data_IF_191606989767
#
_entry.id   IF_191606989767
#
_cell.length_a   1.000
_cell.length_b   1.000
_cell.length_c   1.000
_cell.angle_alpha   90.00
_cell.angle_beta   90.00
_cell.angle_gamma   90.00
#
_symmetry.space_group_name_H-M   'P 1'
#
loop_
_entity.id
_entity.type
_entity.pdbx_description
1 polymer ?
#
# COMPACT_ATOMS: atom_id res chain seq x y z
N UNK A 1 3.15 -1.48 -0.35
CA UNK A 1 2.85 -3.09 0.47
C UNK A 1 2.81 -3.97 -1.14
N UNK A 2 2.13 -3.56 -2.36
CA UNK A 2 2.16 -4.36 -3.49
C UNK A 2 3.72 -4.29 -4.00
N UNK A 3 4.70 -3.53 -4.03
CA UNK A 3 6.08 -3.53 -4.23
C UNK A 3 6.65 -4.55 -3.47
N UNK A 4 6.50 -4.40 -2.26
CA UNK A 4 7.38 -5.60 -1.22
C UNK A 4 7.10 -6.96 -1.73
N UNK A 5 5.43 -6.89 -1.81
CA UNK A 5 5.10 -8.46 -1.83
C UNK A 5 6.00 -8.97 -3.56
N UNK A 6 6.08 -7.88 -4.67
CA UNK A 6 7.17 -8.37 -5.77
C UNK A 6 8.67 -8.65 -5.21
N UNK A 7 9.33 -8.10 -4.81
CA UNK A 7 10.36 -8.23 -3.85
C UNK A 7 10.61 -9.87 -2.87
N UNK A 8 9.28 -9.81 -2.65
CA UNK A 8 9.33 -11.16 -1.82
C UNK A 8 8.91 -12.44 -2.88
N UNK A 9 7.89 -12.59 -3.68
CA UNK A 9 7.44 -13.19 -4.92
C UNK A 9 8.10 -12.40 -6.01
N UNK A 10 9.05 -12.51 -6.51
CA UNK A 10 8.89 -11.83 -7.81
C UNK A 10 8.08 -12.80 -9.15
N UNK A 11 7.63 -13.99 -9.48
CA UNK A 11 7.48 -15.09 -10.18
C UNK A 11 5.45 -14.62 -10.14
N UNK A 12 4.98 -13.75 -9.47
CA UNK A 12 3.76 -14.21 -9.29
C UNK A 12 3.06 -13.02 -10.35
N UNK A 13 3.72 -12.58 -11.24
CA UNK A 13 3.29 -12.11 -12.37
C UNK A 13 3.10 -13.20 -13.39
N UNK A 14 4.24 -14.33 -13.26
CA UNK A 14 4.03 -15.43 -14.01
C UNK A 14 3.33 -16.42 -13.93
N UNK A 15 2.64 -16.40 -12.85
CA UNK A 15 1.37 -17.33 -12.24
C UNK A 15 -0.14 -17.48 -13.24
N UNK A 16 -0.31 -17.72 -14.13
CA UNK A 16 -1.37 -18.12 -15.27
C UNK A 16 -2.83 -18.52 -14.40
N UNK A 17 -2.35 -19.64 -12.86
CA UNK A 17 -3.23 -19.77 -12.18
C UNK A 17 -3.91 -18.88 -11.14
N UNK A 18 -4.93 -18.18 -11.27
CA UNK A 18 -6.23 -17.23 -9.78
C UNK A 18 -5.74 -17.99 -9.27
N UNK A 19 -6.13 -19.03 -8.33
CA UNK A 19 -5.74 -20.28 -7.10
C UNK A 19 -4.29 -20.16 -6.02
N UNK A 20 -3.51 -20.46 -7.56
CA UNK A 20 -2.05 -20.19 -7.09
C UNK A 20 -1.57 -18.69 -6.79
N UNK A 21 -2.09 -18.15 -7.80
CA UNK A 21 -1.68 -16.63 -7.19
C UNK A 21 -1.91 -15.96 -5.52
N UNK A 22 -3.83 -16.13 -5.74
CA UNK A 22 -4.17 -15.96 -4.11
C UNK A 22 -3.19 -16.47 -3.19
N UNK A 23 -2.85 -17.86 -3.28
CA UNK A 23 -2.30 -18.46 -1.92
C UNK A 23 -1.00 -18.07 -2.15
N UNK A 24 -0.19 -17.88 -3.13
CA UNK A 24 0.56 -17.16 -3.27
C UNK A 24 0.53 -15.38 -2.57
N UNK A 25 -0.20 -15.02 -2.78
CA UNK A 25 -0.33 -13.05 -1.96
C UNK A 25 -0.61 -13.56 -0.36
N UNK A 26 -1.32 -14.61 -0.01
CA UNK A 26 -1.35 -15.01 0.96
C UNK A 26 -0.60 -15.15 2.05
N UNK A 27 0.58 -15.55 1.13
CA UNK A 27 1.57 -15.65 1.96
C UNK A 27 2.30 -14.87 2.00
N UNK A 28 2.61 -14.10 1.41
CA UNK A 28 3.72 -13.18 1.13
C UNK A 28 3.45 -11.48 1.65
N UNK A 29 1.66 -11.10 1.47
CA UNK A 29 1.05 -9.96 2.40
C UNK A 29 1.46 -9.92 3.56
N UNK A 30 1.47 -10.82 4.46
CA UNK A 30 1.98 -10.91 5.66
C UNK A 30 3.35 -10.42 6.01
N UNK A 31 4.01 -10.77 5.14
CA UNK A 31 5.46 -10.51 5.17
C UNK A 31 6.06 -9.06 4.97
N UNK A 32 5.05 -8.97 3.80
CA UNK A 32 5.01 -7.70 3.45
C UNK A 32 5.12 -6.41 3.98
N UNK A 33 3.83 -6.79 4.97
CA UNK A 33 3.38 -6.01 5.69
C UNK A 33 4.42 -5.72 6.82
N UNK A 34 4.89 -6.54 7.17
CA UNK A 34 5.92 -6.48 8.36
C UNK A 34 6.91 -5.53 8.08
N UNK A 35 7.33 -5.55 6.90
CA UNK A 35 8.58 -4.68 6.62
C UNK A 35 8.08 -3.47 5.80
N UNK A 36 7.21 -3.22 6.26
CA UNK A 36 6.94 -1.86 5.77
C UNK A 36 7.65 -0.85 7.14
N UNK A 37 8.65 0.21 6.86
CA UNK A 37 9.04 1.10 7.62
C UNK A 37 8.27 2.26 8.31
N UNK A 38 7.96 1.39 10.21
CA UNK A 38 7.10 2.22 11.10
C UNK A 38 6.89 4.27 10.42
N UNK A 39 8.10 4.63 9.89
CA UNK A 39 8.24 5.96 9.82
C UNK A 39 7.13 6.01 8.58
N UNK A 40 6.53 5.52 7.57
CA UNK A 40 6.05 5.45 6.85
C UNK A 40 4.13 5.73 7.10
N UNK A 41 3.93 5.26 8.79
CA UNK A 41 3.46 5.07 8.57
C UNK A 41 2.85 6.16 9.68
N UNK A 42 3.69 6.77 10.62
CA UNK A 42 4.15 8.40 10.81
C UNK A 42 3.72 9.01 10.18
N UNK A 43 4.17 9.43 8.93
CA UNK A 43 4.32 10.18 8.37
C UNK A 43 2.76 10.63 7.70
N UNK A 44 2.43 9.27 7.44
CA UNK A 44 0.86 9.38 7.15
C UNK A 44 0.24 9.97 8.02
N UNK A 45 -0.05 9.95 8.90
CA UNK A 45 -0.72 10.40 9.84
C UNK A 45 -0.37 12.06 10.14
N UNK A 46 0.69 12.39 10.46
CA UNK A 46 1.66 13.64 10.17
C UNK A 46 0.95 13.99 9.24
N UNK A 47 0.78 13.84 8.07
CA UNK A 47 0.14 14.97 6.73
C UNK A 47 -1.15 14.32 6.80
N UNK A 48 -1.92 13.73 7.61
CA UNK A 48 -3.28 14.51 7.74
C UNK A 48 -3.71 15.85 8.02
N UNK A 49 -3.17 16.76 8.61
CA UNK A 49 -3.96 17.92 8.75
C UNK A 49 -3.58 18.36 7.35
N UNK A 50 -2.99 18.34 6.67
CA UNK A 50 -2.32 18.90 5.17
C UNK A 50 -3.70 18.60 4.17
N UNK A 51 -3.58 17.23 4.42
CA UNK A 51 -5.00 16.66 3.42
C UNK A 51 -6.35 17.24 3.87
N UNK A 52 -6.52 17.63 5.29
CA UNK A 52 -7.82 17.97 5.48
C UNK A 52 -7.77 19.86 5.41
N UNK A 53 -6.90 20.81 5.13
CA UNK A 53 -6.71 22.20 5.05
C UNK A 53 -6.79 21.92 3.72
N UNK A 54 -5.93 20.97 2.59
CA UNK A 54 -6.22 20.81 0.93
C UNK A 54 -8.29 20.50 0.55
N UNK A 55 -8.76 19.65 1.59
CA UNK A 55 -10.02 19.36 1.29
C UNK A 55 -11.06 21.18 1.71
N UNK A 56 -10.76 21.22 2.83
CA UNK A 56 -11.39 23.13 3.11
C UNK A 56 -11.17 23.64 2.07
N UNK A 57 -9.80 24.10 1.71
CA UNK A 57 -9.31 25.24 0.65
C UNK A 57 -9.73 24.41 -1.12
N UNK A 58 -10.44 23.25 -1.06
CA UNK A 58 -11.18 23.06 -2.11
C UNK A 58 -12.90 22.83 -2.19
N UNK A 59 -13.07 23.43 -0.87
CA UNK A 59 -14.87 23.46 -0.77
C UNK A 59 -14.89 22.23 -0.76
N UNK A 60 -14.15 20.95 0.03
CA UNK A 60 -15.04 19.77 0.43
C UNK A 60 -14.37 19.08 -1.16
N UNK A 61 -14.43 19.23 -2.53
CA UNK A 61 -13.82 19.07 -3.90
C UNK A 61 -12.65 17.72 -3.26
N UNK A 62 -12.42 16.77 -4.70
CA UNK A 62 -11.46 16.24 -4.41
C UNK A 62 -9.93 16.44 -4.22
N UNK A 63 -8.94 16.30 -4.02
CA UNK A 63 -7.87 17.00 -3.83
C UNK A 63 -6.45 15.73 -4.31
N UNK A 64 -5.29 16.42 -4.64
CA UNK A 64 -4.39 15.32 -5.06
C UNK A 64 -3.59 14.41 -4.11
N UNK A 65 -4.25 14.42 -3.09
CA UNK A 65 -3.68 13.38 -1.72
C UNK A 65 -4.31 12.39 -2.08
#
# INVERSE_FOLDING_TARGET
LKRKVYEIKPEIDCITNKAQQVAMLEEALPIAWKQIRSEILENLVDSMKERMEAVIAADGWYTRF
#
